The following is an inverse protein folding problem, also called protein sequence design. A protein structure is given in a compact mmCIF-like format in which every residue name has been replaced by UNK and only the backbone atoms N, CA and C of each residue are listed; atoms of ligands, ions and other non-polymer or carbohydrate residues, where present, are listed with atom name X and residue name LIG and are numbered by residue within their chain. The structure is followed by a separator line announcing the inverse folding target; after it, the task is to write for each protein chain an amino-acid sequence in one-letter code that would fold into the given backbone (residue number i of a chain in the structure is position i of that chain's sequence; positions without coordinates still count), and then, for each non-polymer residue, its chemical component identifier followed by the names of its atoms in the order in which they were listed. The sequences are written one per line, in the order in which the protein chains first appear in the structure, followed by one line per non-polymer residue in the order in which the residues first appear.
data_IF_101258894287
#
_entry.id   IF_101258894287
#
_cell.length_a   1.000
_cell.length_b   1.000
_cell.length_c   1.000
_cell.angle_alpha   90.00
_cell.angle_beta   90.00
_cell.angle_gamma   90.00
#
_symmetry.space_group_name_H-M   'P 1'
#
loop_
_entity.id
_entity.type
_entity.pdbx_description
1 polymer ?
#
# COMPACT_ATOMS: atom_id res chain seq x y z
N UNK A 1 5.67 -18.12 1.09
CA UNK A 1 5.85 -18.20 -0.70
C UNK A 1 6.61 -16.89 -1.15
N UNK A 2 8.29 -17.46 -1.21
CA UNK A 2 8.92 -16.19 -1.91
C UNK A 2 8.94 -15.92 -3.46
N UNK A 3 8.67 -15.03 -3.34
CA UNK A 3 8.79 -13.94 -4.84
C UNK A 3 9.56 -13.97 -5.32
N UNK A 4 10.22 -14.72 -5.92
CA UNK A 4 11.54 -14.58 -6.97
C UNK A 4 11.56 -13.09 -7.40
N UNK A 5 12.04 -11.95 -6.97
CA UNK A 5 12.42 -10.89 -7.74
C UNK A 5 12.77 -10.84 -8.60
N UNK A 6 12.45 -10.43 -9.87
CA UNK A 6 13.14 -10.68 -11.39
C UNK A 6 14.06 -9.36 -11.05
N UNK A 7 15.32 -9.88 -11.25
CA UNK A 7 16.52 -9.03 -11.66
C UNK A 7 16.57 -7.76 -12.19
N UNK A 8 16.92 -6.97 -11.72
CA UNK A 8 16.98 -5.72 -12.74
C UNK A 8 16.75 -5.55 -13.85
N UNK A 9 17.70 -6.65 -14.69
CA UNK A 9 18.10 -6.86 -16.46
C UNK A 9 16.88 -7.38 -16.97
N UNK A 10 16.13 -8.20 -16.55
CA UNK A 10 15.12 -9.38 -16.56
C UNK A 10 13.80 -7.92 -16.86
N UNK A 11 13.66 -6.79 -15.46
CA UNK A 11 12.90 -6.25 -15.61
C UNK A 11 12.57 -5.04 -16.40
N UNK A 12 13.94 -4.81 -17.23
CA UNK A 12 14.29 -3.61 -18.09
C UNK A 12 13.58 -4.72 -19.30
N UNK A 13 14.34 -5.46 -19.61
CA UNK A 13 13.63 -6.61 -21.09
C UNK A 13 12.34 -6.95 -21.03
N UNK A 14 11.59 -7.19 -20.01
CA UNK A 14 10.01 -6.85 -19.79
C UNK A 14 9.84 -5.34 -19.80
N UNK A 15 9.69 -4.65 -20.07
CA UNK A 15 9.32 -3.34 -19.91
C UNK A 15 9.82 -2.82 -21.86
N UNK A 16 11.22 -3.05 -21.99
CA UNK A 16 11.26 -2.50 -23.55
C UNK A 16 10.04 -3.40 -24.43
N UNK A 17 9.83 -4.79 -24.24
CA UNK A 17 8.92 -5.79 -25.12
C UNK A 17 7.41 -5.22 -24.96
N UNK A 18 6.74 -4.64 -23.45
CA UNK A 18 5.67 -4.40 -23.16
C UNK A 18 5.66 -3.07 -23.86
N UNK A 19 6.94 -2.49 -23.83
CA UNK A 19 6.27 -1.07 -24.97
C UNK A 19 6.06 -1.09 -26.42
N UNK A 20 6.50 -2.26 -26.81
CA UNK A 20 6.81 -2.27 -28.45
C UNK A 20 5.23 -2.97 -28.25
N UNK A 21 4.98 -3.72 -27.12
CA UNK A 21 3.27 -4.12 -27.57
C UNK A 21 3.21 -5.88 -27.43
N UNK A 22 3.87 -6.43 -26.29
CA UNK A 22 4.07 -7.38 -26.01
C UNK A 22 3.28 -7.52 -24.62
N UNK A 23 1.78 -7.95 -25.10
CA UNK A 23 1.10 -8.26 -23.68
C UNK A 23 1.05 -9.46 -22.68
N UNK A 24 2.40 -10.44 -22.86
CA UNK A 24 2.81 -11.33 -22.24
C UNK A 24 3.47 -10.88 -21.04
N UNK A 25 4.64 -9.90 -21.65
CA UNK A 25 5.66 -9.02 -20.86
C UNK A 25 5.16 -8.02 -20.36
N UNK A 26 3.73 -7.21 -20.84
CA UNK A 26 2.92 -6.08 -19.93
C UNK A 26 2.58 -7.22 -18.70
N UNK A 27 2.17 -8.34 -19.26
CA UNK A 27 0.92 -9.25 -17.99
C UNK A 27 1.97 -9.38 -16.77
N UNK A 28 3.38 -10.02 -16.91
CA UNK A 28 4.18 -10.86 -16.18
C UNK A 28 5.20 -8.99 -15.20
N UNK A 29 5.22 -8.46 -16.30
CA UNK A 29 5.77 -6.74 -15.57
C UNK A 29 4.78 -6.27 -14.68
N UNK A 30 3.32 -6.26 -14.57
CA UNK A 30 2.13 -5.49 -13.89
C UNK A 30 2.19 -6.83 -12.53
N UNK A 31 2.01 -8.18 -12.99
CA UNK A 31 2.07 -9.15 -11.88
C UNK A 31 3.23 -9.43 -10.61
N UNK A 32 4.46 -8.74 -11.14
CA UNK A 32 5.72 -8.16 -10.61
C UNK A 32 5.12 -7.34 -9.33
N UNK A 33 4.66 -6.45 -9.83
CA UNK A 33 4.29 -4.95 -9.47
C UNK A 33 3.12 -4.56 -8.47
N UNK A 34 2.14 -5.97 -8.71
CA UNK A 34 0.58 -6.00 -8.11
C UNK A 34 0.73 -6.02 -6.65
N UNK A 35 1.50 -6.68 -6.11
CA UNK A 35 1.79 -6.84 -4.72
C UNK A 35 2.26 -5.60 -3.66
N UNK A 36 3.16 -5.31 -4.14
CA UNK A 36 3.73 -3.41 -3.96
C UNK A 36 2.72 -2.85 -4.13
N UNK A 37 1.67 -2.09 -5.22
CA UNK A 37 0.73 -1.87 -5.55
C UNK A 37 -0.59 -1.80 -4.33
N UNK A 38 -1.08 -3.37 -4.52
CA UNK A 38 -2.24 -3.13 -3.37
C UNK A 38 -1.25 -3.08 -2.04
N UNK A 39 -0.03 -3.46 -1.03
CA UNK A 39 -0.05 -3.24 -0.19
C UNK A 39 0.19 -2.00 0.52
N UNK A 40 0.54 -1.28 -0.74
CA UNK A 40 1.01 0.33 -0.64
C UNK A 40 -0.86 0.79 -0.20
N UNK A 41 -1.75 0.40 -1.37
CA UNK A 41 -3.06 0.98 -1.39
C UNK A 41 -3.65 0.62 -0.41
N UNK A 42 -3.59 -0.27 0.51
CA UNK A 42 -4.39 -1.10 1.82
C UNK A 42 -3.92 -0.18 2.91
N UNK A 43 -2.03 -0.22 3.34
CA UNK A 43 -1.95 0.99 3.81
C UNK A 43 -2.68 2.48 4.25
N UNK A 44 -2.85 2.84 2.41
CA UNK A 44 -3.38 4.40 2.20
C UNK A 44 -4.70 4.63 2.71
N UNK A 45 -5.28 3.36 1.87
CA UNK A 45 -6.95 3.73 2.08
C UNK A 45 -7.77 2.98 3.32
N UNK A 46 -6.99 1.58 3.79
CA UNK A 46 -7.88 1.84 4.99
C UNK A 46 -8.81 0.23 4.69
N UNK A 47 -9.15 0.02 3.63
CA UNK A 47 -10.15 -0.88 3.68
C UNK A 47 -9.25 -1.82 2.26
N UNK A 48 -9.80 -3.06 2.67
CA UNK A 48 -9.71 -4.13 1.19
C UNK A 48 -9.90 -3.61 -0.04
N UNK A 49 -11.20 -3.68 0.30
CA UNK A 49 -12.50 -3.11 -1.26
C UNK A 49 -11.52 -1.47 -2.18
N UNK A 50 -11.30 -0.79 -1.43
CA UNK A 50 -10.81 0.46 -1.56
C UNK A 50 -9.68 0.11 -2.21
N UNK A 51 -8.68 -0.38 -1.42
CA UNK A 51 -7.52 -0.91 -1.73
C UNK A 51 -7.18 -1.56 -3.48
N UNK A 52 -8.34 -2.71 -4.13
CA UNK A 52 -8.32 -3.15 -5.11
C UNK A 52 -8.39 -2.21 -6.19
N UNK A 53 -10.47 -1.52 -6.02
CA UNK A 53 -10.20 -0.75 -7.09
C UNK A 53 -9.28 0.11 -7.14
N UNK A 54 -8.51 0.97 -6.12
CA UNK A 54 -7.22 1.85 -6.25
C UNK A 54 -5.91 0.90 -7.21
N UNK A 55 -5.76 -0.30 -7.00
CA UNK A 55 -4.66 -1.07 -7.78
C UNK A 55 -5.31 -1.34 -8.99
N UNK A 56 -6.37 -1.18 -9.32
CA UNK A 56 -6.76 -1.63 -11.16
C UNK A 56 -6.33 -0.61 -11.53
N UNK A 57 -7.00 0.59 -11.06
CA UNK A 57 -7.00 2.22 -11.86
C UNK A 57 -5.09 2.32 -11.51
N UNK A 58 -4.58 2.52 -10.81
CA UNK A 58 -3.08 2.29 -10.99
C UNK A 58 -2.47 1.58 -11.65
N UNK A 59 -2.77 -0.10 -12.18
CA UNK A 59 -2.24 -0.60 -12.91
C UNK A 59 -2.67 -0.16 -14.67
N UNK A 60 -3.79 0.51 -14.81
CA UNK A 60 -4.38 1.18 -15.77
C UNK A 60 -3.29 2.18 -16.45
N UNK A 61 -2.88 3.12 -14.85
CA UNK A 61 -2.11 4.23 -14.58
C UNK A 61 -0.55 4.01 -15.34
N UNK A 62 -0.34 2.45 -15.09
CA UNK A 62 0.83 2.10 -15.10
C UNK A 62 1.45 2.00 -16.56
N UNK A 63 0.20 0.99 -17.31
CA UNK A 63 0.35 0.94 -18.78
C UNK A 63 0.46 1.99 -19.28
N UNK A 64 -0.65 3.18 -19.27
CA UNK A 64 -0.77 3.94 -20.28
C UNK A 64 0.17 5.21 -20.27
N UNK A 65 1.65 4.71 -19.06
CA UNK A 65 2.34 5.67 -18.83
C UNK A 65 3.71 4.85 -18.97
N UNK A 66 3.77 3.66 -19.52
CA UNK A 66 4.70 2.81 -19.21
C UNK A 66 5.70 3.33 -20.24
N UNK A 67 5.85 4.14 -21.72
CA UNK A 67 6.29 4.68 -22.47
C UNK A 67 7.13 5.67 -22.30
N UNK A 68 6.74 6.45 -20.70
CA UNK A 68 7.56 7.17 -20.26
C UNK A 68 8.41 7.31 -19.13
N UNK A 69 8.68 6.00 -19.18
CA UNK A 69 9.84 5.08 -17.99
C UNK A 69 11.20 5.67 -18.70
N UNK A 70 12.09 6.18 -18.37
CA UNK A 70 13.66 6.59 -18.76
C UNK A 70 14.37 5.87 -17.67
N UNK A 71 14.28 4.91 -17.40
CA UNK A 71 15.44 3.96 -16.37
C UNK A 71 16.25 4.57 -15.63
N UNK A 72 15.99 5.75 -15.11
CA UNK A 72 16.71 6.79 -14.44
C UNK A 72 16.45 6.62 -12.63
N UNK A 73 15.30 5.64 -12.66
CA UNK A 73 15.98 4.64 -11.28
C UNK A 73 15.16 3.45 -11.64
N UNK A 74 14.79 2.54 -10.38
CA UNK A 74 14.54 1.29 -10.52
C UNK A 74 13.30 1.34 -10.86
N UNK A 75 12.50 0.28 -11.78
CA UNK A 75 11.14 0.12 -12.47
C UNK A 75 9.79 0.39 -10.69
N UNK A 76 10.13 -0.46 -9.52
CA UNK A 76 9.56 -0.27 -8.62
C UNK A 76 9.26 0.90 -8.24
N UNK A 77 10.36 1.83 -8.00
CA UNK A 77 10.55 3.49 -7.67
C UNK A 77 9.68 4.20 -8.58
N UNK A 78 9.85 3.96 -10.00
CA UNK A 78 8.50 4.57 -10.81
C UNK A 78 7.10 4.12 -10.42
N UNK A 79 6.95 3.02 -10.73
CA UNK A 79 5.48 2.44 -10.49
C UNK A 79 5.10 3.16 -8.72
N UNK A 80 5.64 3.00 -7.82
CA UNK A 80 5.71 3.76 -5.96
C UNK A 80 5.06 5.36 -6.66
N UNK A 81 6.12 5.89 -7.40
CA UNK A 81 5.67 7.14 -7.80
C UNK A 81 4.15 7.59 -8.07
N UNK A 82 3.91 6.54 -9.55
CA UNK A 82 2.85 6.63 -9.64
C UNK A 82 1.75 6.41 -8.89
N UNK A 83 1.74 5.09 -8.19
CA UNK A 83 1.14 4.67 -7.03
C UNK A 83 0.43 5.83 -5.94
N UNK A 84 1.61 6.57 -5.59
CA UNK A 84 1.98 7.31 -4.38
C UNK A 84 0.87 8.69 -4.73
N UNK A 85 0.98 9.19 -5.77
CA UNK A 85 0.55 10.02 -6.85
C UNK A 85 -1.05 9.58 -6.58
N UNK A 86 -1.62 9.08 -7.18
CA UNK A 86 -3.32 8.75 -7.68
C UNK A 86 -3.40 8.24 -5.77
N UNK A 87 -2.88 6.87 -5.21
CA UNK A 87 -3.39 7.32 -3.88
C UNK A 87 -3.49 9.13 -2.47
N UNK A 88 -2.59 9.69 -2.91
CA UNK A 88 -3.09 10.75 -2.42
C UNK A 88 -3.89 11.30 -2.47
N UNK A 89 -4.21 11.67 -4.20
CA UNK A 89 -5.93 11.93 -5.12
C UNK A 89 -7.10 11.58 -4.69
N UNK A 90 -7.06 10.22 -4.68
CA UNK A 90 -8.04 9.25 -4.00
C UNK A 90 -8.48 9.73 -2.45
N UNK A 91 -7.49 9.75 -1.46
CA UNK A 91 -7.71 10.40 -0.16
C UNK A 91 -8.05 11.95 -0.08
N UNK A 92 -8.03 12.55 -1.05
CA UNK A 92 -8.36 13.96 -0.69
C UNK A 92 -10.06 13.77 -1.06
N UNK A 93 -10.30 12.96 -2.05
CA UNK A 93 -11.56 12.98 -2.27
C UNK A 93 -12.27 12.60 -1.05
N UNK A 94 -12.22 11.28 -0.68
CA UNK A 94 -12.35 10.57 -0.12
C UNK A 94 -12.99 11.03 1.80
N UNK A 95 -11.84 11.58 2.49
CA UNK A 95 -11.76 12.48 3.57
C UNK A 95 -12.17 13.76 3.37
N UNK A 96 -12.44 14.41 2.66
CA UNK A 96 -12.85 16.00 2.66
C UNK A 96 -14.38 16.43 3.53
N UNK A 97 -14.99 15.27 3.60
CA UNK A 97 -16.29 14.79 4.38
C UNK A 97 -15.97 14.68 6.27
N UNK A 98 -15.53 13.86 6.32
CA UNK A 98 -14.99 12.93 7.97
C UNK A 98 -13.67 12.93 7.87
N UNK A 99 -12.62 13.97 8.63
CA UNK A 99 -11.38 13.60 9.05
C UNK A 99 -11.37 12.77 10.44
N UNK A 100 -11.03 11.47 10.15
CA UNK A 100 -10.42 10.15 11.36
C UNK A 100 -9.50 10.95 12.13
N UNK A 101 -9.48 11.02 13.05
CA UNK A 101 -8.94 11.68 14.31
C UNK A 101 -8.96 10.58 15.22
N UNK A 102 -7.36 11.03 15.79
CA UNK A 102 -6.81 10.23 17.02
C UNK A 102 -8.14 10.37 18.44
N UNK A 103 -8.97 11.54 18.33
CA UNK A 103 -9.71 12.10 19.38
C UNK A 103 -10.32 11.23 19.27
N UNK A 104 -11.17 10.89 18.03
CA UNK A 104 -12.49 9.59 17.70
C UNK A 104 -11.96 8.43 18.11
N UNK A 105 -10.74 8.25 17.86
CA UNK A 105 -10.09 6.55 18.10
C UNK A 105 -10.08 6.21 19.20
N UNK A 106 -9.45 7.57 19.96
CA UNK A 106 -9.56 6.98 21.61
C UNK A 106 -10.37 7.14 22.46
N UNK A 107 -11.72 8.01 21.84
CA UNK A 107 -13.05 7.48 22.53
C UNK A 107 -13.54 6.48 22.15
N UNK A 108 -13.47 6.18 20.87
CA UNK A 108 -14.38 4.40 20.73
C UNK A 108 -13.44 3.58 21.96
N UNK A 109 -12.00 3.61 21.74
CA UNK A 109 -11.51 2.33 22.83
C UNK A 109 -11.65 2.51 23.83
N UNK A 110 -12.18 3.67 24.43
CA UNK A 110 -12.51 4.59 25.85
C UNK A 110 -14.22 3.28 25.98
N UNK A 111 -14.88 4.06 25.12
CA UNK A 111 -16.62 3.53 25.08
C UNK A 111 -16.43 2.05 24.87
N UNK A 112 -15.62 1.06 24.63
CA UNK A 112 -15.59 0.04 23.41
C UNK A 112 -15.06 -0.76 25.44
N UNK A 113 -14.16 0.04 25.78
CA UNK A 113 -13.59 -0.40 27.40
C UNK A 113 -14.58 -0.70 28.32
N UNK A 114 -15.47 0.23 28.23
CA UNK A 114 -16.53 -0.15 29.08
C UNK A 114 -18.12 -0.88 28.79
N UNK A 115 -17.89 -1.33 27.59
CA UNK A 115 -19.01 -2.93 27.52
C UNK A 115 -18.05 -4.09 27.85
N UNK A 116 -18.53 -4.90 28.65
CA UNK A 116 -18.37 -6.43 28.92
C UNK A 116 -17.92 -7.01 27.69
N UNK A 117 -17.05 -7.38 26.95
CA UNK A 117 -17.10 -7.72 25.82
C UNK A 117 -16.63 -9.44 25.68
N UNK A 118 -17.34 -10.24 25.46
CA UNK A 118 -17.20 -11.93 26.21
C UNK A 118 -15.49 -12.25 25.11
N UNK A 119 -14.58 -12.97 25.61
CA UNK A 119 -13.44 -13.30 25.53
C UNK A 119 -13.77 -14.01 24.18
N UNK A 120 -13.52 -13.99 22.98
CA UNK A 120 -13.66 -14.71 22.06
C UNK A 120 -12.13 -15.08 21.25
N UNK A 121 -11.35 -15.06 22.32
CA UNK A 121 -9.75 -15.32 22.14
C UNK A 121 -9.97 -17.22 22.35
N UNK A 122 -10.86 -17.99 22.92
CA UNK A 122 -10.89 -19.11 23.11
C UNK A 122 -10.37 -20.25 21.84
N UNK A 123 -9.50 -20.95 21.98
CA UNK A 123 -9.27 -21.91 21.29
C UNK A 123 -8.33 -20.96 19.49
N UNK A 124 -8.29 -19.55 19.65
CA UNK A 124 -7.37 -19.36 18.36
C UNK A 124 -5.85 -18.95 19.43
N UNK A 125 -5.18 -19.10 18.63
CA UNK A 125 -3.53 -18.78 18.64
C UNK A 125 -3.24 -17.31 18.59
N UNK A 126 -2.98 -17.27 20.11
CA UNK A 126 -2.16 -15.57 20.94
C UNK A 126 -1.69 -15.04 20.19
N UNK A 127 -0.61 -15.92 19.41
CA UNK A 127 0.11 -15.14 18.64
C UNK A 127 -0.27 -14.46 17.62
N UNK A 128 -0.84 -15.59 16.44
CA UNK A 128 -1.57 -15.04 15.52
C UNK A 128 -2.75 -13.92 15.98
N UNK A 129 -3.46 -14.04 16.68
CA UNK A 129 -4.21 -12.87 16.97
C UNK A 129 -3.27 -11.81 17.73
N UNK A 130 -2.24 -11.59 18.36
CA UNK A 130 -1.37 -10.11 18.60
C UNK A 130 -0.75 -9.76 17.64
N UNK A 131 -0.64 -10.30 16.77
CA UNK A 131 -0.59 -9.82 14.85
C UNK A 131 -1.31 -9.34 14.12
N UNK A 132 -2.18 -9.85 14.28
CA UNK A 132 -3.20 -9.40 13.45
C UNK A 132 -4.05 -8.01 14.11
N UNK A 133 -4.20 -8.00 15.77
CA UNK A 133 -4.01 -6.70 16.30
C UNK A 133 -3.04 -5.86 16.17
N UNK A 134 -1.65 -6.24 16.07
CA UNK A 134 -0.96 -5.13 15.56
C UNK A 134 -1.06 -4.34 14.25
N UNK A 135 -1.32 -5.00 13.47
CA UNK A 135 -1.44 -4.60 12.21
C UNK A 135 -3.10 -3.97 12.00
N UNK A 136 -3.80 -4.33 12.96
CA UNK A 136 -5.27 -3.25 12.53
C UNK A 136 -5.01 -2.20 13.24
N UNK A 137 -4.64 -1.89 14.48
CA UNK A 137 -3.88 -0.70 15.44
C UNK A 137 -3.20 -0.11 14.26
N UNK A 138 -2.37 -0.74 13.90
CA UNK A 138 -1.12 -0.06 12.77
C UNK A 138 -2.06 1.11 11.71
N UNK A 139 -2.62 0.04 11.13
CA UNK A 139 -4.13 0.36 9.90
C UNK A 139 -4.64 1.42 10.44
N UNK A 140 -5.12 1.71 11.59
CA UNK A 140 -6.35 2.06 11.77
C UNK A 140 -5.24 3.86 12.58
N UNK A 141 -4.18 3.47 12.93
CA UNK A 141 -3.28 5.03 13.10
C UNK A 141 -3.17 5.64 12.08
N UNK A 142 -2.80 4.59 10.93
CA UNK A 142 -1.98 5.42 9.77
C UNK A 142 -3.72 6.17 9.10
N UNK A 143 -4.72 5.58 9.13
CA UNK A 143 -5.71 6.79 8.70
C UNK A 143 -6.12 8.04 9.69
N UNK A 144 -5.86 8.00 10.88
CA UNK A 144 -5.28 9.56 11.72
C UNK A 144 -4.60 10.24 11.06
N UNK A 145 -3.82 9.78 10.45
CA UNK A 145 -2.47 10.56 9.57
C UNK A 145 -2.76 11.41 8.33
N UNK A 146 -2.58 12.59 8.24
CA UNK A 146 -2.57 13.41 6.74
C UNK A 146 -1.69 12.37 5.72
N UNK A 147 -1.82 13.13 4.44
CA UNK A 147 -1.66 12.03 3.10
C UNK A 147 -0.15 12.14 2.86
N UNK A 148 0.61 13.13 3.57
CA UNK A 148 2.41 13.45 3.33
C UNK A 148 3.14 12.78 4.39
N UNK A 149 2.62 12.88 6.00
CA UNK A 149 2.79 12.17 7.43
C UNK A 149 2.66 10.58 6.74
N UNK A 150 1.49 10.24 6.37
CA UNK A 150 1.21 8.60 5.95
C UNK A 150 2.20 7.93 4.78
N UNK A 151 2.46 9.01 3.95
CA UNK A 151 3.32 8.71 2.96
C UNK A 151 4.75 8.76 3.39
N UNK A 152 5.36 9.79 4.67
CA UNK A 152 6.30 9.50 4.48
C UNK A 152 6.89 7.92 5.81
N UNK A 153 5.38 7.84 6.78
CA UNK A 153 5.91 7.03 7.54
C UNK A 153 5.70 5.45 6.47
N UNK A 154 5.02 5.26 5.65
CA UNK A 154 4.93 4.17 4.22
C UNK A 154 6.46 3.76 3.79
N UNK A 155 6.85 5.07 3.47
CA UNK A 155 8.10 5.51 2.79
C UNK A 155 8.86 4.67 3.81
N UNK A 156 9.33 5.15 4.90
CA UNK A 156 10.08 4.85 6.28
C UNK A 156 10.22 3.15 6.33
N UNK A 157 9.14 2.75 6.33
CA UNK A 157 8.97 1.59 6.66
C UNK A 157 8.87 0.25 5.75
N UNK A 158 7.80 0.56 4.50
CA UNK A 158 8.71 -0.44 3.68
C UNK A 158 9.85 -0.47 2.37
N UNK A 159 10.44 1.02 2.27
CA UNK A 159 11.71 1.08 1.77
C UNK A 159 12.67 0.86 2.27
N UNK A 160 12.53 1.52 3.94
CA UNK A 160 13.84 1.80 5.07
C UNK A 160 14.56 2.90 4.77
N UNK A 161 13.88 3.57 3.37
CA UNK A 161 14.40 5.54 3.60
C UNK A 161 14.60 5.96 4.69
N UNK A 162 16.02 6.20 5.52
CA UNK A 162 15.89 7.20 6.58
C UNK A 162 16.62 6.47 7.61
N UNK A 163 17.14 5.28 7.09
CA UNK A 163 17.75 4.26 7.93
C UNK A 163 19.39 4.60 7.74
N UNK A 164 19.59 5.72 7.93
CA UNK A 164 21.55 6.00 8.15
C UNK A 164 22.36 5.60 9.30
N UNK A 165 22.82 4.41 8.90
CA UNK A 165 23.44 3.75 9.96
C UNK A 165 24.12 5.52 10.88
N UNK A 166 24.19 5.15 11.74
CA UNK A 166 24.41 6.31 12.73
C UNK A 166 25.77 5.19 13.75
#
# INVERSE_FOLDING_TARGET
MHREELSKEAQLDLVDKAIVGDGQALEELLRSTSGLVFNLALRFLGTVHDAEDASQEIAVKIMTRLSTFREESAFSTWVYRIAVNHLKDCRTHQFANAPFSFEMYGADIVDERAKDVPDLSEGVDRGMLARELKLSCTNVMLQCLDADSRCAYVLGTMFKIGRAHV
#
